data_IF_104109679098
#
_entry.id   IF_104109679098
#
_cell.length_a   1.000
_cell.length_b   1.000
_cell.length_c   1.000
_cell.angle_alpha   90.00
_cell.angle_beta   90.00
_cell.angle_gamma   90.00
#
_symmetry.space_group_name_H-M   'P 1'
#
loop_
_entity.id
_entity.type
_entity.pdbx_description
1 polymer ?
#
# COMPACT_ATOMS: atom_id res chain seq x y z
N UNK A 1 11.32 17.06 29.27
CA UNK A 1 12.71 16.27 29.86
C UNK A 1 12.20 14.92 29.31
N UNK A 2 12.95 14.00 29.28
CA UNK A 2 12.58 12.95 28.72
C UNK A 2 12.46 11.88 29.89
N UNK A 3 11.78 10.71 29.82
CA UNK A 3 11.99 9.29 30.80
C UNK A 3 12.01 8.55 30.15
N UNK A 4 12.96 7.01 30.36
CA UNK A 4 12.20 5.84 30.16
C UNK A 4 11.49 5.47 31.02
N UNK A 5 10.87 4.42 30.15
CA UNK A 5 9.91 3.27 30.21
C UNK A 5 10.44 2.19 30.79
N UNK A 6 9.56 1.12 31.75
CA UNK A 6 10.02 -0.22 31.87
C UNK A 6 9.93 -0.83 30.71
N UNK A 7 9.01 -0.41 29.78
CA UNK A 7 8.70 -1.12 28.37
C UNK A 7 10.24 -0.65 27.59
N UNK A 8 10.96 0.19 28.18
CA UNK A 8 12.18 0.57 27.35
C UNK A 8 11.94 1.51 25.87
N UNK A 9 10.78 2.13 26.29
CA UNK A 9 10.44 3.70 25.05
C UNK A 9 10.45 4.93 26.09
N UNK A 10 10.75 5.93 25.42
CA UNK A 10 10.85 7.32 25.58
C UNK A 10 9.37 8.08 25.63
N UNK A 11 9.35 8.52 26.92
CA UNK A 11 7.94 9.27 27.19
C UNK A 11 8.52 10.91 27.44
N UNK A 12 7.51 12.10 27.23
CA UNK A 12 8.08 13.22 28.38
C UNK A 12 7.61 13.29 29.82
N UNK A 13 8.69 13.85 30.45
CA UNK A 13 8.18 13.57 31.91
C UNK A 13 6.89 14.65 32.24
N UNK A 14 6.89 15.71 31.95
CA UNK A 14 6.03 16.82 32.13
C UNK A 14 4.35 15.82 31.52
N UNK A 15 4.02 15.83 30.30
CA UNK A 15 3.28 15.12 29.74
C UNK A 15 2.66 13.89 29.57
N UNK A 16 3.67 12.73 30.24
CA UNK A 16 3.74 11.47 29.83
C UNK A 16 3.30 11.11 28.57
N UNK A 17 3.39 11.99 27.57
CA UNK A 17 3.31 11.36 25.96
C UNK A 17 4.55 10.67 25.52
N UNK A 18 4.48 9.90 24.73
CA UNK A 18 5.61 9.24 24.08
C UNK A 18 6.08 10.43 22.88
N UNK A 19 7.32 10.24 23.07
CA UNK A 19 8.34 10.68 22.43
C UNK A 19 9.23 9.43 21.59
N UNK A 20 10.18 10.06 20.30
CA UNK A 20 10.90 9.12 19.52
C UNK A 20 12.08 10.47 19.93
N UNK A 21 13.04 9.72 20.59
CA UNK A 21 14.40 10.35 20.69
C UNK A 21 15.04 9.50 19.35
N UNK A 22 15.96 10.36 18.32
CA UNK A 22 16.44 10.15 17.49
C UNK A 22 17.74 10.34 17.57
N UNK A 23 18.34 10.73 18.82
CA UNK A 23 19.50 11.19 19.01
C UNK A 23 20.22 11.32 20.22
N UNK A 24 21.38 12.52 20.24
CA UNK A 24 22.04 13.46 21.09
C UNK A 24 22.25 14.59 20.50
N UNK A 25 22.77 15.20 20.83
CA UNK A 25 23.38 16.94 20.36
C UNK A 25 23.31 17.47 21.59
N UNK A 26 24.23 18.30 21.33
CA UNK A 26 23.97 19.49 22.38
C UNK A 26 23.91 20.84 21.77
N UNK A 27 23.13 21.79 22.82
CA UNK A 27 22.73 23.26 22.94
C UNK A 27 23.76 23.64 22.04
N UNK A 28 23.47 24.87 21.13
CA UNK A 28 24.56 25.64 20.72
C UNK A 28 24.90 26.64 21.84
N UNK A 29 23.92 27.17 22.63
CA UNK A 29 24.54 27.98 23.31
C UNK A 29 25.29 27.77 25.11
N UNK A 30 24.97 26.41 25.29
CA UNK A 30 25.90 25.54 25.55
C UNK A 30 26.05 24.25 25.51
N UNK A 31 27.16 24.16 25.10
CA UNK A 31 28.00 22.67 24.85
C UNK A 31 28.08 22.11 25.97
N UNK A 32 28.23 22.02 27.03
CA UNK A 32 28.82 21.55 28.33
C UNK A 32 27.84 20.21 28.48
N UNK A 33 26.90 19.90 28.09
CA UNK A 33 25.90 18.88 28.46
C UNK A 33 25.08 18.66 27.16
N UNK A 34 25.39 17.31 27.23
CA UNK A 34 24.59 16.24 26.30
C UNK A 34 23.22 16.46 26.07
N UNK A 35 22.26 16.89 25.21
CA UNK A 35 21.32 15.88 25.72
C UNK A 35 20.78 15.24 24.49
N UNK A 36 19.35 14.81 25.22
CA UNK A 36 18.73 13.82 23.69
C UNK A 36 17.71 14.67 22.89
N UNK A 37 17.81 14.42 21.24
CA UNK A 37 17.53 15.23 20.39
C UNK A 37 16.11 13.99 19.91
N UNK A 38 14.82 14.91 19.97
CA UNK A 38 13.88 14.08 19.96
C UNK A 38 12.66 14.40 19.37
N UNK A 39 11.47 14.05 18.86
CA UNK A 39 10.20 14.62 18.21
C UNK A 39 9.33 13.88 18.98
N UNK A 40 8.14 14.35 20.04
CA UNK A 40 6.95 14.14 20.10
C UNK A 40 6.85 13.35 18.93
N UNK A 41 5.51 12.20 19.74
CA UNK A 41 5.47 11.40 18.65
C UNK A 41 4.18 11.31 17.67
N UNK A 42 3.18 12.82 18.81
CA UNK A 42 1.63 13.39 18.06
C UNK A 42 2.52 14.71 16.77
N UNK A 43 3.73 15.09 16.53
CA UNK A 43 4.42 15.52 15.48
C UNK A 43 4.57 14.92 14.24
N UNK A 44 4.80 13.51 14.43
CA UNK A 44 5.26 12.78 13.33
C UNK A 44 4.15 12.15 12.19
N UNK A 45 3.20 13.10 12.75
CA UNK A 45 1.80 12.29 11.55
C UNK A 45 2.19 13.69 10.80
N UNK A 46 2.90 14.70 10.76
CA UNK A 46 3.55 15.61 9.39
C UNK A 46 4.56 14.84 8.72
N UNK A 47 5.09 13.77 8.67
CA UNK A 47 6.22 13.09 8.21
C UNK A 47 7.21 13.85 8.82
N UNK A 48 8.60 13.15 8.13
CA UNK A 48 9.93 12.94 8.83
C UNK A 48 11.07 13.27 7.51
N UNK A 49 11.19 13.83 6.77
CA UNK A 49 12.26 13.32 6.00
C UNK A 49 13.72 13.29 6.07
N UNK A 50 14.34 12.40 6.26
CA UNK A 50 15.84 12.27 6.98
C UNK A 50 16.87 12.06 5.43
N UNK A 51 17.25 13.29 4.98
CA UNK A 51 18.50 13.41 3.86
C UNK A 51 20.08 12.86 4.75
N UNK A 52 20.53 11.77 4.11
CA UNK A 52 22.41 11.68 4.42
C UNK A 52 22.50 10.94 3.73
N UNK A 53 23.92 11.12 2.86
CA UNK A 53 24.66 10.40 2.86
C UNK A 53 25.13 9.06 3.00
N UNK A 54 25.58 7.35 2.07
CA UNK A 54 25.45 6.41 2.97
C UNK A 54 26.60 6.56 3.44
N UNK A 55 26.58 5.56 4.74
CA UNK A 55 27.90 5.28 5.92
C UNK A 55 26.92 6.61 7.11
N UNK A 56 26.41 7.80 7.01
CA UNK A 56 26.41 8.85 7.81
C UNK A 56 25.28 8.50 9.05
N UNK A 57 24.76 7.18 8.87
CA UNK A 57 24.30 6.60 10.58
C UNK A 57 22.65 6.60 10.20
N UNK A 58 22.00 6.63 8.78
CA UNK A 58 20.65 6.55 8.44
C UNK A 58 20.16 5.09 8.18
N UNK A 59 21.33 3.94 8.71
CA UNK A 59 20.53 2.83 8.96
C UNK A 59 20.30 2.76 10.20
N UNK A 60 21.15 3.17 11.44
CA UNK A 60 20.80 3.38 12.66
C UNK A 60 19.69 4.52 13.14
N UNK A 61 19.41 5.42 12.59
CA UNK A 61 18.28 6.16 12.63
C UNK A 61 17.05 5.53 12.45
N UNK A 62 16.84 4.94 11.63
CA UNK A 62 15.64 3.77 10.92
C UNK A 62 15.48 2.55 12.19
N UNK A 63 16.60 1.68 12.57
CA UNK A 63 16.79 0.98 13.37
C UNK A 63 16.19 1.24 15.03
N UNK A 64 16.34 2.88 15.26
CA UNK A 64 15.97 3.06 16.60
C UNK A 64 14.85 3.85 16.89
N UNK A 65 14.51 4.34 15.41
CA UNK A 65 12.70 4.58 15.56
C UNK A 65 11.57 3.14 15.46
N UNK A 66 12.31 1.93 14.37
CA UNK A 66 11.78 0.95 14.59
C UNK A 66 11.83 0.32 16.26
N UNK A 67 12.46 0.06 16.22
CA UNK A 67 12.90 -0.10 17.89
C UNK A 67 12.26 0.42 18.83
N UNK A 68 11.88 1.59 18.72
CA UNK A 68 10.83 2.53 19.54
C UNK A 68 9.83 2.01 19.66
N UNK A 69 9.74 2.25 18.49
CA UNK A 69 8.08 2.05 18.03
C UNK A 69 7.26 0.84 18.06
N UNK A 70 7.88 -0.63 18.50
CA UNK A 70 7.52 -1.55 18.60
C UNK A 70 7.75 -1.91 20.15
N UNK A 71 8.51 -0.86 20.52
CA UNK A 71 8.38 -0.98 22.07
C UNK A 71 7.20 -0.05 22.81
N UNK A 72 6.53 0.64 21.85
CA UNK A 72 5.39 1.71 21.61
C UNK A 72 4.30 0.32 21.69
N UNK A 73 4.36 -0.12 21.35
CA UNK A 73 3.37 -0.98 20.71
C UNK A 73 2.25 -0.41 19.41
N UNK A 74 2.89 0.36 18.81
CA UNK A 74 2.71 0.42 17.49
C UNK A 74 2.36 -0.31 16.39
N UNK A 75 1.95 -0.64 15.64
CA UNK A 75 2.28 -1.00 14.16
C UNK A 75 3.40 -0.51 13.36
N UNK A 76 4.13 -1.44 12.71
CA UNK A 76 5.28 -0.62 11.96
C UNK A 76 5.35 -1.21 10.56
N UNK A 77 5.40 -0.42 9.24
CA UNK A 77 5.70 -1.24 8.32
C UNK A 77 7.22 -0.51 8.01
N UNK A 78 8.09 -1.43 7.95
CA UNK A 78 9.48 -1.08 6.98
C UNK A 78 9.74 -1.59 5.70
N UNK A 79 9.95 -0.23 4.96
CA UNK A 79 10.21 -0.62 3.12
C UNK A 79 11.58 -0.35 2.88
N UNK A 80 12.12 -1.57 2.73
CA UNK A 80 13.83 -1.58 2.45
C UNK A 80 13.76 -1.88 0.88
N UNK A 81 14.33 -1.18 -0.29
CA UNK A 81 14.61 -1.78 -1.10
C UNK A 81 15.96 -2.05 -1.21
N UNK A 82 16.79 -1.87 -0.30
CA UNK A 82 18.47 -2.39 -0.78
C UNK A 82 18.67 -3.63 0.20
N UNK A 83 17.44 -4.27 0.47
CA UNK A 83 17.99 -5.35 1.46
C UNK A 83 19.12 -5.55 2.33
N UNK A 84 19.26 -4.20 3.38
CA UNK A 84 20.37 -4.54 4.72
C UNK A 84 19.73 -5.30 5.46
N UNK A 85 20.81 -5.93 6.03
CA UNK A 85 20.11 -7.08 7.20
C UNK A 85 20.00 -6.76 8.27
N UNK A 86 21.00 -5.12 8.64
CA UNK A 86 20.79 -4.81 9.96
C UNK A 86 19.78 -4.30 10.50
N UNK A 87 18.74 -3.59 9.38
CA UNK A 87 17.20 -3.24 10.13
C UNK A 87 16.20 -4.66 10.49
N UNK A 88 16.71 -5.36 9.75
CA UNK A 88 15.52 -6.43 9.37
C UNK A 88 16.27 -6.98 11.06
N UNK A 89 17.40 -7.55 11.38
CA UNK A 89 17.92 -8.07 12.07
C UNK A 89 17.10 -7.63 13.68
N UNK A 90 17.63 -6.07 13.53
CA UNK A 90 17.08 -5.32 15.21
C UNK A 90 15.32 -5.28 14.65
N UNK A 91 14.89 -5.51 13.57
CA UNK A 91 12.92 -5.64 13.86
C UNK A 91 12.81 -6.61 14.42
N UNK A 92 13.39 -7.57 14.12
CA UNK A 92 12.83 -9.04 14.41
C UNK A 92 13.46 -9.26 15.68
N UNK A 93 14.92 -9.11 16.23
CA UNK A 93 15.03 -8.83 17.42
C UNK A 93 14.05 -8.57 18.43
N UNK A 94 13.52 -7.40 18.10
CA UNK A 94 12.69 -6.28 18.83
C UNK A 94 11.41 -6.73 18.77
N UNK A 95 10.71 -7.33 17.84
CA UNK A 95 9.74 -7.86 18.06
C UNK A 95 9.87 -9.14 19.09
N UNK A 96 10.72 -10.02 18.85
CA UNK A 96 11.20 -11.44 19.75
C UNK A 96 11.32 -10.99 21.24
N UNK A 97 12.06 -9.60 21.40
CA UNK A 97 12.07 -8.95 23.04
C UNK A 97 11.43 -8.33 23.53
N UNK A 98 9.82 -8.34 22.68
CA UNK A 98 8.32 -7.84 22.83
C UNK A 98 7.16 -8.71 23.19
N UNK A 99 7.64 -9.44 22.40
CA UNK A 99 6.67 -11.07 22.73
C UNK A 99 5.76 -10.91 21.81
N UNK A 100 6.44 -10.32 19.96
CA UNK A 100 5.62 -9.50 19.30
C UNK A 100 6.01 -10.55 18.09
N UNK A 101 7.11 -11.57 17.98
CA UNK A 101 6.90 -11.78 16.62
C UNK A 101 6.16 -12.71 15.73
N UNK A 102 5.18 -12.57 16.11
CA UNK A 102 3.57 -13.56 15.86
C UNK A 102 2.96 -11.77 14.83
N UNK A 103 3.56 -11.01 14.98
CA UNK A 103 2.97 -9.80 14.67
C UNK A 103 3.88 -9.37 13.22
N UNK A 104 4.76 -10.39 13.18
CA UNK A 104 5.54 -10.37 12.30
C UNK A 104 5.21 -10.77 10.88
N UNK A 105 5.33 -9.64 9.67
CA UNK A 105 4.67 -10.16 8.21
C UNK A 105 5.91 -9.88 7.57
N UNK A 106 6.16 -10.92 6.28
CA UNK A 106 7.54 -10.37 5.98
C UNK A 106 7.20 -10.60 4.16
N UNK A 107 7.90 -9.64 3.64
CA UNK A 107 7.65 -10.03 1.92
C UNK A 107 9.16 -9.45 1.56
N UNK A 108 9.58 -10.69 0.56
CA UNK A 108 10.50 -10.67 -0.31
C UNK A 108 10.52 -11.19 -1.33
N UNK A 109 10.64 -10.76 -2.67
CA UNK A 109 10.20 -10.93 -3.91
C UNK A 109 11.63 -12.33 -4.20
N UNK A 110 12.51 -12.15 -3.36
CA UNK A 110 13.96 -13.33 -3.74
C UNK A 110 13.45 -14.66 -3.04
N UNK A 111 12.66 -14.21 -1.67
CA UNK A 111 11.96 -15.55 -0.90
C UNK A 111 10.83 -15.54 -1.12
N UNK A 112 10.21 -16.39 -2.22
CA UNK A 112 8.16 -15.77 -2.17
C UNK A 112 7.99 -17.24 -1.33
N UNK A 113 8.42 -18.14 -0.78
CA UNK A 113 7.94 -18.93 -0.22
C UNK A 113 8.13 -18.89 0.84
N UNK A 114 9.30 -17.45 1.57
CA UNK A 114 9.33 -17.01 3.10
C UNK A 114 8.36 -15.97 3.12
N UNK A 115 7.46 -15.25 2.09
CA UNK A 115 7.11 -14.18 1.73
C UNK A 115 5.37 -14.47 2.59
N UNK A 116 4.63 -13.81 2.76
CA UNK A 116 3.23 -13.47 2.93
C UNK A 116 2.85 -13.29 1.47
N UNK A 117 1.23 -13.92 1.25
CA UNK A 117 1.04 -13.12 -0.08
C UNK A 117 0.06 -12.10 0.80
N UNK A 118 0.14 -11.21 -0.49
CA UNK A 118 0.00 -9.68 -0.17
C UNK A 118 -1.04 -9.46 -1.10
N UNK A 119 -2.41 -9.54 -1.40
CA UNK A 119 -3.32 -9.02 -2.15
C UNK A 119 -3.47 -7.06 -1.97
N UNK A 120 -2.78 -6.50 -2.80
CA UNK A 120 -2.90 -5.24 -2.88
C UNK A 120 -4.11 -4.94 -3.05
N UNK A 121 -5.36 -5.16 -3.98
CA UNK A 121 -6.74 -4.82 -4.25
C UNK A 121 -7.50 -5.84 -3.00
N UNK A 122 -7.07 -5.96 -2.01
CA UNK A 122 -7.99 -6.50 -0.81
C UNK A 122 -8.62 -5.33 0.04
N UNK A 123 -9.46 -5.46 0.76
CA UNK A 123 -9.99 -4.85 1.68
C UNK A 123 -10.32 -3.71 1.43
N UNK A 124 -10.48 -2.97 -0.26
CA UNK A 124 -11.22 -1.59 -0.32
C UNK A 124 -12.88 -1.72 -0.16
N UNK A 125 -13.06 -0.29 0.01
CA UNK A 125 -14.35 0.84 0.45
C UNK A 125 -14.81 1.01 -0.93
N UNK A 126 -14.41 1.31 -1.55
CA UNK A 126 -14.69 1.77 -3.06
C UNK A 126 -13.57 1.08 -4.40
N UNK A 127 -14.24 1.25 -5.43
CA UNK A 127 -13.76 0.62 -6.60
C UNK A 127 -12.31 1.80 -7.31
N UNK A 128 -12.48 2.53 -6.80
CA UNK A 128 -11.56 3.95 -7.32
C UNK A 128 -10.59 3.97 -6.74
N UNK A 129 -10.37 3.20 -5.31
CA UNK A 129 -8.91 2.62 -4.61
C UNK A 129 -8.74 1.85 -5.20
N UNK A 130 -8.59 0.87 -6.11
CA UNK A 130 -8.49 -0.32 -7.13
C UNK A 130 -7.58 0.29 -8.17
N UNK A 131 -7.91 0.96 -8.89
CA UNK A 131 -8.12 2.16 -10.05
C UNK A 131 -6.93 3.17 -9.32
N UNK A 132 -6.59 3.52 -8.49
CA UNK A 132 -5.33 4.60 -7.87
C UNK A 132 -4.25 3.37 -7.56
N UNK A 133 -4.40 2.32 -7.22
CA UNK A 133 -3.65 1.28 -6.60
C UNK A 133 -2.86 0.71 -7.92
N UNK A 134 -3.68 0.17 -8.75
CA UNK A 134 -3.22 -0.46 -9.99
C UNK A 134 -2.48 0.31 -10.60
N UNK A 135 -2.79 1.72 -11.05
CA UNK A 135 -1.99 2.77 -11.51
C UNK A 135 -0.72 3.76 -10.77
N UNK A 136 -0.41 3.08 -9.51
CA UNK A 136 1.05 3.79 -8.51
C UNK A 136 1.91 3.37 -9.07
N UNK A 137 1.66 1.81 -9.30
CA UNK A 137 2.71 0.96 -10.36
C UNK A 137 3.43 1.35 -11.93
N UNK A 138 2.35 1.62 -12.42
CA UNK A 138 2.10 2.62 -13.39
C UNK A 138 3.24 3.43 -13.76
N UNK A 139 4.55 3.31 -14.72
CA UNK A 139 5.46 4.38 -14.84
C UNK A 139 4.99 5.58 -15.39
N UNK A 140 5.22 6.82 -14.71
CA UNK A 140 4.97 7.83 -15.58
C UNK A 140 5.78 8.27 -16.49
N UNK A 141 5.24 7.92 -18.03
CA UNK A 141 5.75 8.61 -19.12
C UNK A 141 5.95 9.51 -19.55
N UNK A 142 6.94 10.32 -20.19
CA UNK A 142 6.76 11.69 -20.80
C UNK A 142 5.62 12.83 -20.88
N UNK A 143 4.45 11.90 -20.93
CA UNK A 143 3.36 12.42 -21.31
C UNK A 143 2.22 11.91 -20.48
N UNK A 144 1.67 13.22 -19.56
CA UNK A 144 0.84 12.64 -18.75
C UNK A 144 -0.99 12.16 -18.91
N UNK A 145 -0.86 11.93 -20.19
CA UNK A 145 -2.17 11.71 -20.76
C UNK A 145 -2.58 10.19 -20.90
N UNK A 146 -0.86 9.51 -20.50
CA UNK A 146 -1.28 8.27 -20.73
C UNK A 146 -1.83 7.60 -19.14
N UNK A 147 -1.26 8.35 -18.10
CA UNK A 147 -1.48 7.87 -17.62
C UNK A 147 -3.30 8.29 -16.87
N UNK A 148 -3.86 9.37 -17.28
CA UNK A 148 -5.27 9.56 -17.58
C UNK A 148 -6.12 8.53 -18.25
N UNK A 149 -5.27 7.53 -19.02
CA UNK A 149 -6.41 6.59 -19.70
C UNK A 149 -6.08 5.50 -19.34
N UNK A 150 -4.75 5.39 -18.52
CA UNK A 150 -4.33 3.83 -17.65
C UNK A 150 -5.09 3.64 -16.52
N UNK A 151 -5.37 5.01 -15.88
CA UNK A 151 -6.26 5.14 -15.05
C UNK A 151 -8.24 5.20 -15.23
N UNK A 152 -8.52 5.55 -16.20
CA UNK A 152 -9.44 5.44 -16.98
C UNK A 152 -10.32 3.67 -17.33
N UNK A 153 -9.17 3.20 -17.81
CA UNK A 153 -9.01 1.65 -17.81
C UNK A 153 -9.08 0.82 -16.70
N UNK A 154 -8.89 1.11 -15.66
CA UNK A 154 -8.24 0.42 -14.78
C UNK A 154 -10.05 1.09 -13.68
N UNK A 155 -10.13 1.98 -13.46
CA UNK A 155 -11.35 2.09 -12.88
C UNK A 155 -13.16 1.33 -13.13
N UNK A 156 -13.03 1.94 -14.73
CA UNK A 156 -13.79 0.59 -15.56
C UNK A 156 -14.06 -0.50 -15.30
N UNK A 157 -12.75 -1.21 -15.21
CA UNK A 157 -12.65 -2.32 -15.29
C UNK A 157 -12.85 -3.09 -13.67
N UNK A 158 -12.51 -1.92 -12.92
CA UNK A 158 -12.40 -2.42 -11.32
C UNK A 158 -13.67 -2.40 -11.49
N UNK A 159 -14.46 -1.62 -11.31
CA UNK A 159 -16.11 -1.47 -10.80
C UNK A 159 -16.74 -2.52 -11.54
N UNK A 160 -16.58 -2.67 -13.55
CA UNK A 160 -17.35 -3.86 -13.70
C UNK A 160 -16.97 -5.41 -12.68
N UNK A 161 -15.82 -5.52 -12.64
CA UNK A 161 -15.49 -6.68 -11.83
C UNK A 161 -16.35 -6.85 -10.53
N UNK A 162 -16.08 -5.73 -9.86
CA UNK A 162 -16.74 -5.25 -8.55
C UNK A 162 -18.35 -5.83 -8.82
N UNK A 163 -19.11 -5.07 -10.18
CA UNK A 163 -20.32 -5.66 -10.41
C UNK A 163 -20.81 -6.51 -10.89
N UNK A 164 -19.85 -7.28 -11.37
CA UNK A 164 -19.96 -8.72 -11.64
C UNK A 164 -20.17 -9.94 -10.52
N UNK A 165 -19.00 -9.30 -9.56
CA UNK A 165 -19.16 -10.44 -8.34
C UNK A 165 -20.50 -9.85 -6.98
N UNK A 166 -20.91 -8.50 -7.20
CA UNK A 166 -22.07 -8.28 -6.47
C UNK A 166 -23.63 -9.08 -6.93
N UNK A 167 -23.30 -8.84 -8.58
CA UNK A 167 -24.75 -9.44 -9.26
C UNK A 167 -24.62 -11.08 -9.31
N UNK A 168 -23.35 -11.98 -8.56
CA UNK A 168 -23.37 -13.22 -8.54
C UNK A 168 -23.87 -13.23 -7.13
N UNK A 169 -24.39 -12.21 -6.45
CA UNK A 169 -24.11 -12.42 -4.81
C UNK A 169 -23.06 -12.90 -4.20
N UNK A 170 -22.01 -12.80 -4.67
CA UNK A 170 -20.59 -13.15 -4.10
C UNK A 170 -20.20 -11.42 -3.64
N UNK A 171 -19.05 -11.59 -2.53
CA UNK A 171 -18.45 -10.09 -2.19
C UNK A 171 -17.09 -10.14 -3.26
N UNK A 172 -16.67 -9.26 -3.50
CA UNK A 172 -15.69 -8.85 -4.46
C UNK A 172 -14.52 -9.47 -4.03
N UNK A 173 -13.68 -10.32 -4.77
CA UNK A 173 -12.15 -10.83 -4.39
C UNK A 173 -11.34 -10.84 -6.17
N UNK A 174 -10.99 -9.24 -6.08
CA UNK A 174 -10.12 -9.01 -6.90
C UNK A 174 -8.60 -8.98 -6.57
N UNK A 175 -7.94 -9.39 -7.22
CA UNK A 175 -6.41 -9.36 -7.40
C UNK A 175 -5.55 -9.04 -9.04
N UNK A 176 -4.32 -8.53 -8.80
CA UNK A 176 -3.65 -8.05 -9.73
C UNK A 176 -3.85 -8.66 -11.40
N UNK A 177 -3.90 -10.12 -11.07
CA UNK A 177 -4.01 -11.00 -12.22
C UNK A 177 -5.39 -11.13 -12.70
N UNK A 178 -6.20 -10.70 -12.50
CA UNK A 178 -7.71 -10.59 -12.74
C UNK A 178 -7.76 -9.42 -13.42
N UNK A 179 -7.18 -8.02 -12.77
CA UNK A 179 -7.07 -6.75 -13.63
C UNK A 179 -5.95 -6.83 -15.04
N UNK A 180 -4.88 -7.76 -14.87
CA UNK A 180 -4.33 -7.63 -15.73
C UNK A 180 -5.04 -8.47 -17.12
N UNK A 181 -5.82 -9.84 -17.04
CA UNK A 181 -6.76 -10.62 -17.79
C UNK A 181 -7.57 -9.60 -18.68
N UNK A 182 -8.15 -8.94 -18.06
CA UNK A 182 -9.20 -7.74 -18.48
C UNK A 182 -8.14 -6.55 -19.42
N UNK A 183 -7.31 -6.53 -19.04
CA UNK A 183 -6.96 -4.91 -20.09
C UNK A 183 -6.40 -5.33 -21.90
N UNK A 184 -6.40 -6.13 -21.76
CA UNK A 184 -6.77 -6.70 -23.72
C UNK A 184 -7.89 -6.10 -24.25
N UNK A 185 -7.97 -5.45 -25.24
CA UNK A 185 -9.16 -5.36 -26.09
C UNK A 185 -10.11 -5.87 -26.38
N UNK A 186 -9.79 -7.39 -26.69
CA UNK A 186 -10.50 -8.21 -26.54
C UNK A 186 -11.63 -8.72 -25.11
N UNK A 187 -10.83 -9.02 -24.45
CA UNK A 187 -11.19 -9.52 -22.94
C UNK A 187 -11.99 -8.10 -22.39
N UNK A 188 -11.96 -6.96 -22.56
CA UNK A 188 -13.02 -5.60 -22.44
C UNK A 188 -14.33 -6.08 -23.06
N UNK A 189 -14.14 -6.06 -24.05
CA UNK A 189 -15.07 -6.08 -25.10
C UNK A 189 -16.06 -7.88 -24.86
N UNK A 190 -15.05 -8.51 -23.99
CA UNK A 190 -16.25 -9.76 -23.23
C UNK A 190 -16.37 -9.32 -21.79
N UNK A 191 -15.88 -8.47 -21.15
CA UNK A 191 -16.64 -7.83 -20.09
C UNK A 191 -17.61 -7.16 -19.94
N UNK A 192 -17.75 -6.21 -21.06
CA UNK A 192 -18.48 -5.26 -21.73
C UNK A 192 -19.82 -6.37 -21.81
N UNK A 193 -19.76 -7.54 -22.30
CA UNK A 193 -20.86 -8.35 -23.30
C UNK A 193 -21.63 -8.99 -21.72
N UNK A 194 -20.58 -9.05 -20.75
CA UNK A 194 -21.40 -9.79 -19.61
C UNK A 194 -21.71 -8.44 -18.72
N UNK A 195 -21.06 -7.51 -18.75
CA UNK A 195 -21.75 -6.55 -18.12
C UNK A 195 -23.13 -6.11 -18.42
N UNK A 196 -23.43 -5.79 -19.95
CA UNK A 196 -24.71 -5.80 -20.54
C UNK A 196 -25.57 -6.62 -20.69
N UNK A 197 -25.40 -8.04 -19.88
CA UNK A 197 -25.96 -8.81 -20.04
C UNK A 197 -26.67 -9.30 -18.42
N UNK A 198 -26.22 -8.10 -17.45
CA UNK A 198 -26.90 -7.93 -16.41
C UNK A 198 -28.68 -7.52 -16.30
N UNK A 199 -29.46 -8.56 -16.01
CA UNK A 199 -30.71 -8.64 -15.55
C UNK A 199 -31.04 -7.70 -14.47
N UNK A 200 -31.76 -6.11 -15.34
CA UNK A 200 -31.85 -5.38 -14.38
C UNK A 200 -32.93 -5.61 -13.45
N UNK A 201 -34.40 -5.60 -13.72
CA UNK A 201 -35.08 -6.57 -12.73
C UNK A 201 -34.42 -7.06 -11.51
N UNK A 202 -34.01 -8.35 -11.50
CA UNK A 202 -32.99 -8.78 -11.02
C UNK A 202 -31.89 -7.84 -10.29
N UNK A 203 -31.50 -6.87 -10.54
CA UNK A 203 -30.23 -6.06 -9.62
C UNK A 203 -31.16 -5.57 -9.06
N UNK A 204 -32.06 -4.68 -9.32
CA UNK A 204 -33.36 -4.00 -8.60
C UNK A 204 -33.12 -4.79 -7.29
N UNK A 205 -33.86 -5.53 -7.45
CA UNK A 205 -34.67 -6.65 -6.18
C UNK A 205 -33.12 -7.25 -5.21
N UNK A 206 -31.93 -6.95 -5.88
CA UNK A 206 -30.64 -7.51 -4.84
C UNK A 206 -30.42 -6.39 -3.96
N UNK A 207 -30.67 -5.30 -4.69
CA UNK A 207 -30.62 -3.71 -4.42
C UNK A 207 -31.40 -3.29 -3.13
N UNK A 208 -32.71 -3.94 -3.22
CA UNK A 208 -33.62 -3.63 -1.92
C UNK A 208 -32.72 -4.28 -0.65
N UNK A 209 -32.47 -5.55 -0.88
CA UNK A 209 -32.09 -5.93 0.20
C UNK A 209 -30.42 -6.00 0.66
N UNK A 210 -29.67 -5.28 -0.20
CA UNK A 210 -28.04 -5.04 -0.13
C UNK A 210 -27.96 -3.38 -0.13
N UNK A 211 -27.59 -2.90 1.28
CA UNK A 211 -27.30 -1.16 1.17
C UNK A 211 -25.39 -0.95 0.22
N UNK A 212 -25.27 -1.63 -0.06
CA UNK A 212 -23.73 -1.44 -0.95
C UNK A 212 -23.54 -2.23 -2.40
N UNK A 213 -24.51 -2.02 -3.02
CA UNK A 213 -24.64 -2.94 -4.54
C UNK A 213 -25.16 -1.66 -5.46
N UNK A 214 -24.60 -0.30 -4.93
CA UNK A 214 -24.95 0.87 -5.82
C UNK A 214 -24.41 0.41 -7.59
N UNK A 215 -23.05 0.02 -7.98
CA UNK A 215 -22.75 0.10 -9.15
C UNK A 215 -23.54 -0.96 -9.89
N UNK A 216 -24.26 -2.08 -8.92
CA UNK A 216 -25.11 -2.79 -10.27
C UNK A 216 -26.37 -1.79 -10.90
N UNK A 217 -26.80 -0.80 -10.01
CA UNK A 217 -28.16 -0.11 -10.35
C UNK A 217 -27.16 0.79 -11.62
N UNK A 218 -25.82 0.74 -12.06
CA UNK A 218 -25.73 1.72 -13.04
C UNK A 218 -24.82 1.09 -14.09
N UNK A 219 -24.74 -1.01 -14.10
CA UNK A 219 -24.41 -1.49 -15.21
C UNK A 219 -24.83 -1.04 -16.41
N UNK A 220 -25.86 -0.72 -17.07
CA UNK A 220 -26.24 -0.12 -17.67
C UNK A 220 -25.32 1.01 -18.57
N UNK A 221 -24.61 2.25 -17.82
CA UNK A 221 -24.13 3.18 -17.77
C UNK A 221 -22.50 2.50 -17.74
N UNK A 222 -22.35 1.87 -17.06
CA UNK A 222 -20.85 1.30 -17.48
C UNK A 222 -20.60 0.32 -18.42
N UNK A 223 -21.70 -0.54 -19.16
CA UNK A 223 -21.68 -1.08 -20.11
C UNK A 223 -21.32 -0.16 -21.41
N UNK A 224 -21.99 0.78 -20.99
CA UNK A 224 -21.97 2.02 -21.89
C UNK A 224 -20.01 2.46 -22.23
N UNK A 225 -19.81 2.69 -21.23
CA UNK A 225 -18.44 3.35 -21.02
C UNK A 225 -17.25 2.12 -21.45
N UNK A 226 -17.73 0.86 -21.19
CA UNK A 226 -16.77 0.10 -21.58
C UNK A 226 -16.72 -0.55 -23.29
N UNK A 227 -17.90 0.10 -23.72
CA UNK A 227 -17.90 -0.27 -25.60
C UNK A 227 -16.97 0.71 -25.71
N UNK A 228 -17.16 2.54 -25.45
CA UNK A 228 -16.83 3.23 -25.82
C UNK A 228 -15.25 3.16 -26.04
N UNK A 229 -14.54 2.64 -24.80
CA UNK A 229 -12.85 2.34 -24.30
C UNK A 229 -12.60 1.10 -25.45
N UNK A 230 -13.68 -0.12 -25.17
CA UNK A 230 -13.65 -1.35 -26.09
C UNK A 230 -13.38 -0.85 -27.50
N UNK A 231 -13.65 -0.12 -28.04
CA UNK A 231 -13.55 0.74 -29.63
C UNK A 231 -12.88 1.39 -29.89
N UNK A 232 -12.48 1.86 -29.61
CA UNK A 232 -11.17 2.84 -29.69
C UNK A 232 -10.14 1.98 -30.41
N UNK A 233 -9.69 2.94 -31.56
CA UNK A 233 -8.81 2.50 -32.51
C UNK A 233 -7.74 1.99 -32.05
N UNK A 234 -7.26 0.68 -32.76
CA UNK A 234 -6.23 0.01 -31.97
C UNK A 234 -4.95 0.48 -32.06
N UNK A 235 -4.52 1.39 -33.10
CA UNK A 235 -3.10 2.01 -32.81
C UNK A 235 -3.61 2.68 -31.50
N UNK A 236 -4.31 3.64 -31.08
CA UNK A 236 -4.46 4.23 -30.26
C UNK A 236 -4.22 3.53 -29.01
N UNK A 237 -5.34 2.82 -28.80
CA UNK A 237 -5.30 1.63 -27.78
C UNK A 237 -4.12 0.95 -27.45
N UNK A 238 -3.32 -0.23 -28.29
CA UNK A 238 -2.18 -0.31 -28.26
C UNK A 238 -0.84 0.53 -27.73
N UNK A 239 -0.69 2.20 -27.64
CA UNK A 239 -0.23 2.99 -27.32
C UNK A 239 0.02 3.08 -25.65
N UNK A 240 -1.55 3.04 -25.33
CA UNK A 240 -1.64 3.46 -24.23
C UNK A 240 -1.80 2.51 -23.03
N UNK A 241 -2.33 1.23 -23.66
CA UNK A 241 -2.69 0.16 -23.04
C UNK A 241 -1.37 -0.57 -22.83
N UNK A 242 0.10 -0.86 -23.43
CA UNK A 242 1.10 -1.58 -23.16
C UNK A 242 1.84 -0.94 -21.97
N UNK A 243 2.12 0.41 -21.75
CA UNK A 243 2.64 0.52 -19.97
C UNK A 243 1.87 0.18 -18.90
N UNK A 244 0.63 -0.14 -18.89
CA UNK A 244 -0.26 -0.35 -17.98
C UNK A 244 -0.09 -2.23 -18.04
N UNK A 245 0.10 -3.09 -19.32
CA UNK A 245 -0.04 -4.17 -19.09
C UNK A 245 1.34 -4.67 -19.10
N UNK A 246 2.31 -3.95 -19.36
CA UNK A 246 3.81 -4.65 -19.07
C UNK A 246 4.04 -4.30 -17.49
N UNK A 247 3.58 -2.92 -16.58
CA UNK A 247 3.44 -2.48 -15.33
C UNK A 247 3.05 -3.91 -14.78
N UNK A 248 1.61 -4.60 -15.35
CA UNK A 248 0.73 -5.44 -14.86
C UNK A 248 1.61 -6.77 -14.22
N UNK A 249 2.32 -6.99 -15.98
CA UNK A 249 3.22 -8.51 -16.35
C UNK A 249 3.93 -8.17 -15.26
N UNK A 250 4.67 -7.83 -15.39
CA UNK A 250 5.56 -7.07 -13.91
C UNK A 250 5.50 -7.51 -12.73
N UNK A 251 4.21 -7.25 -12.10
CA UNK A 251 3.46 -7.49 -10.54
C UNK A 251 2.61 -9.13 -10.68
N UNK A 252 2.73 -9.52 -11.83
CA UNK A 252 1.43 -10.76 -11.97
C UNK A 252 2.28 -12.04 -12.17
N UNK A 253 3.77 -11.77 -12.77
CA UNK A 253 4.37 -13.22 -12.80
C UNK A 253 5.95 -13.15 -12.91
N UNK A 254 6.27 -14.16 -12.23
CA UNK A 254 7.85 -14.49 -11.58
C UNK A 254 7.16 -14.81 -9.74
N UNK A 255 8.36 -14.12 -8.98
CA UNK A 255 8.45 -14.22 -7.81
C UNK A 255 7.19 -12.98 -7.35
N UNK A 256 6.98 -11.93 -7.65
CA UNK A 256 6.88 -10.89 -7.34
C UNK A 256 5.12 -11.62 -7.76
N UNK A 257 4.84 -11.82 -8.64
CA UNK A 257 3.54 -12.95 -8.79
C UNK A 257 2.98 -13.81 -8.05
N UNK A 258 4.10 -14.47 -7.39
CA UNK A 258 3.77 -15.36 -6.28
C UNK A 258 3.16 -14.55 -5.19
N UNK A 259 3.55 -13.47 -4.86
CA UNK A 259 3.23 -12.54 -3.33
C UNK A 259 2.10 -11.81 -3.77
N UNK A 260 1.99 -11.12 -5.10
CA UNK A 260 0.85 -10.16 -5.09
C UNK A 260 -0.03 -10.39 -6.28
N UNK A 261 0.21 -11.19 -7.18
CA UNK A 261 -0.40 -11.05 -8.18
C UNK A 261 -1.46 -11.68 -8.00
N UNK A 262 -1.26 -13.32 -7.46
CA UNK A 262 -2.52 -14.12 -7.25
C UNK A 262 -3.33 -13.86 -6.02
N UNK A 263 -2.59 -13.20 -5.14
CA UNK A 263 -3.28 -13.15 -3.71
C UNK A 263 -4.38 -12.74 -3.84
N UNK A 264 -5.36 -13.88 -2.90
CA UNK A 264 -6.43 -13.12 -2.86
C UNK A 264 -6.85 -12.47 -0.90
N UNK A 265 -5.92 -12.76 -0.70
CA UNK A 265 -5.92 -12.39 0.79
C UNK A 265 -4.33 -10.82 1.03
N UNK A 266 -5.10 -10.46 2.43
CA UNK A 266 -3.81 -9.40 2.54
C UNK A 266 -3.63 -9.27 4.58
N UNK A 267 -3.18 -10.42 5.30
CA UNK A 267 -2.93 -10.39 6.34
C UNK A 267 -2.88 -9.59 6.81
N UNK A 268 -2.20 -8.15 6.53
CA UNK A 268 -1.21 -6.89 7.00
C UNK A 268 -2.51 -6.10 7.08
N UNK A 269 -3.32 -5.65 5.54
CA UNK A 269 -4.39 -4.61 6.11
C UNK A 269 -5.53 -5.32 6.54
N UNK A 270 -5.49 -6.47 6.51
CA UNK A 270 -6.30 -7.89 7.45
C UNK A 270 -6.68 -6.77 9.08
N UNK A 271 -5.00 -7.13 9.73
CA UNK A 271 -5.13 -6.68 10.71
C UNK A 271 -4.99 -5.63 11.46
N UNK A 272 -4.70 -4.52 10.47
CA UNK A 272 -4.96 -3.19 10.70
C UNK A 272 -6.15 -2.57 10.61
N UNK A 273 -7.54 -3.19 9.95
CA UNK A 273 -8.99 -3.16 9.36
C UNK A 273 -9.48 -3.78 10.90
N UNK A 274 -9.05 -4.48 11.44
CA UNK A 274 -9.58 -5.56 12.38
C UNK A 274 -9.13 -4.34 14.20
N UNK A 275 -7.50 -3.49 13.91
CA UNK A 275 -7.59 -2.71 14.83
C UNK A 275 -6.00 -3.65 15.37
N UNK A 276 -5.44 -4.66 14.61
CA UNK A 276 -4.63 -4.96 15.46
C UNK A 276 -3.41 -4.92 14.79
N UNK A 277 -2.28 -4.76 15.69
CA UNK A 277 -0.94 -4.64 15.66
C UNK A 277 -0.33 -5.46 14.51
N UNK A 278 0.26 -4.95 13.80
CA UNK A 278 1.45 -5.35 12.72
C UNK A 278 3.09 -4.89 13.01
N UNK A 279 3.85 -6.05 12.25
CA UNK A 279 5.31 -5.29 11.90
C UNK A 279 5.59 -6.13 10.76
N UNK A 280 5.37 -4.78 9.29
CA UNK A 280 5.59 -5.36 8.54
C UNK A 280 6.97 -5.40 7.82
N UNK A 281 7.78 -5.92 7.44
CA UNK A 281 9.36 -5.71 6.66
C UNK A 281 9.20 -6.44 5.32
N UNK A 282 9.28 -5.50 4.31
CA UNK A 282 9.36 -5.72 2.80
C UNK A 282 10.86 -4.98 2.33
N UNK A 283 11.16 -6.21 1.82
CA UNK A 283 12.66 -6.58 1.10
C UNK A 283 12.32 -6.74 -0.37
N UNK A 284 12.89 -5.48 -0.52
CA UNK A 284 12.56 -5.95 -2.45
C UNK A 284 13.70 -5.67 -3.72
N UNK A 285 14.86 -5.66 -2.82
CA UNK A 285 15.83 -5.77 -3.44
C UNK A 285 16.73 -5.30 -4.90
N UNK A 286 15.93 -4.33 -5.36
CA UNK A 286 15.76 -3.59 -5.90
C UNK A 286 17.49 -3.07 -7.20
N UNK A 287 18.60 -2.96 -6.12
CA UNK A 287 19.72 -3.85 -7.25
C UNK A 287 20.03 -4.82 -7.98
N UNK A 288 18.71 -6.00 -7.59
CA UNK A 288 18.85 -7.34 -8.24
C UNK A 288 17.55 -6.94 -9.25
N UNK A 289 15.89 -6.65 -8.52
CA UNK A 289 15.08 -6.84 -9.05
C UNK A 289 14.78 -5.44 -9.75
N UNK A 290 15.42 -4.52 -10.31
CA UNK A 290 14.75 -3.27 -11.27
C UNK A 290 13.80 -2.31 -10.63
N UNK A 291 13.33 -2.49 -12.31
CA UNK A 291 11.91 -1.51 -11.88
C UNK A 291 10.81 -2.39 -11.43
N UNK A 292 10.63 -3.30 -11.09
CA UNK A 292 9.39 -4.22 -11.23
C UNK A 292 9.75 -4.23 -9.46
N UNK A 293 10.58 -4.44 -8.63
CA UNK A 293 10.76 -4.04 -7.07
C UNK A 293 10.55 -2.63 -7.18
N UNK A 294 10.66 -1.24 -7.42
CA UNK A 294 10.03 -0.13 -7.49
C UNK A 294 8.80 0.08 -7.40
N UNK A 295 8.13 -0.69 -8.53
CA UNK A 295 6.43 -0.56 -8.69
C UNK A 295 5.65 -1.45 -7.92
N UNK A 296 6.17 -2.68 -7.28
CA UNK A 296 6.03 -3.69 -6.08
C UNK A 296 6.15 -2.65 -5.02
N UNK A 297 6.92 -1.66 -4.83
CA UNK A 297 6.58 -0.61 -3.63
C UNK A 297 6.05 0.27 -3.73
N UNK A 298 5.59 0.90 -4.70
CA UNK A 298 4.10 1.83 -4.98
C UNK A 298 3.21 1.50 -4.86
N UNK A 299 2.52 0.01 -5.60
CA UNK A 299 1.44 -0.07 -5.15
C UNK A 299 1.31 -0.83 -4.14
N UNK A 300 2.06 -1.59 -3.12
CA UNK A 300 1.99 -1.68 -1.61
C UNK A 300 1.73 -0.24 -0.65
N UNK A 301 2.54 0.52 -1.18
CA UNK A 301 2.12 1.42 -0.42
C UNK A 301 0.68 2.56 -0.79
N UNK A 302 0.53 2.55 -2.12
CA UNK A 302 -0.74 2.98 -2.43
C UNK A 302 -1.59 2.19 -1.62
N UNK A 303 -2.02 1.31 -1.25
CA UNK A 303 -2.39 -0.17 -0.47
C UNK A 303 -2.55 0.25 0.68
N UNK A 304 -1.62 0.83 1.38
CA UNK A 304 -1.70 1.77 2.91
C UNK A 304 -2.54 3.52 3.12
N UNK A 305 -1.97 4.12 1.72
CA UNK A 305 -2.38 5.47 2.24
C UNK A 305 -3.70 5.57 1.78
N UNK A 306 -4.54 4.53 0.98
CA UNK A 306 -5.85 3.72 0.78
C UNK A 306 -6.42 3.83 2.42
N UNK A 307 -5.91 2.86 3.42
CA UNK A 307 -6.08 2.38 4.31
C UNK A 307 -6.61 3.45 5.13
N UNK A 308 -5.01 4.35 5.22
CA UNK A 308 -5.16 5.21 6.38
C UNK A 308 -6.35 6.61 5.68
N UNK A 309 -6.64 7.00 4.44
CA UNK A 309 -7.17 7.49 3.86
C UNK A 309 -8.75 7.73 4.38
N UNK A 310 -9.25 5.89 4.05
CA UNK A 310 -10.40 5.25 4.97
C UNK A 310 -10.71 5.89 6.26
N UNK A 311 -9.75 5.84 7.11
CA UNK A 311 -10.06 6.00 8.97
C UNK A 311 -10.12 7.45 8.92
N UNK A 312 -9.52 8.14 8.40
CA UNK A 312 -9.48 9.58 8.34
C UNK A 312 -10.87 9.88 7.40
N UNK A 313 -11.15 9.38 6.38
CA UNK A 313 -12.77 9.78 6.21
C UNK A 313 -13.80 9.45 6.65
N UNK A 314 -13.37 8.05 7.82
CA UNK A 314 -14.61 8.21 8.72
C UNK A 314 -14.37 8.86 10.14
N UNK A 315 -13.38 9.72 10.57
CA UNK A 315 -12.91 10.51 11.53
C UNK A 315 -12.44 9.45 12.77
N UNK A 316 -11.93 8.15 12.13
CA UNK A 316 -11.04 7.22 13.01
C UNK A 316 -9.76 7.44 13.24
N UNK A 317 -9.41 7.58 14.07
CA UNK A 317 -7.71 7.46 14.67
C UNK A 317 -7.39 6.08 14.26
N UNK A 318 -6.01 5.64 13.58
CA UNK A 318 -5.51 4.66 13.21
C UNK A 318 -4.70 4.64 14.60
N UNK A 319 -4.89 3.22 15.39
CA UNK A 319 -4.71 3.00 16.37
C UNK A 319 -5.42 1.21 16.62
N UNK A 320 -3.97 0.46 16.90
CA UNK A 320 -2.76 1.07 17.25
C UNK A 320 -1.96 1.97 15.87
N UNK A 321 -1.35 3.58 16.47
CA UNK A 321 -0.45 3.89 15.54
C UNK A 321 -0.05 3.06 14.64
N UNK A 322 -0.10 3.79 13.17
CA UNK A 322 1.13 2.99 12.25
C UNK A 322 2.22 4.06 11.69
N UNK A 323 2.82 3.45 11.81
CA UNK A 323 4.60 3.94 11.34
C UNK A 323 4.92 3.11 10.14
N UNK A 324 4.75 4.05 9.15
CA UNK A 324 5.89 3.85 7.92
C UNK A 324 7.56 4.71 7.89
N UNK A 325 8.43 3.47 8.07
CA UNK A 325 9.75 3.84 7.55
C UNK A 325 10.13 3.53 6.22
N UNK A 326 10.46 4.52 5.58
CA UNK A 326 11.00 4.46 4.06
C UNK A 326 12.54 4.15 3.92
N UNK A 327 13.15 3.44 3.55
CA UNK A 327 14.81 3.42 3.15
C UNK A 327 14.47 3.80 2.14
N UNK A 328 15.07 4.67 1.37
CA UNK A 328 15.29 4.94 -0.31
C UNK A 328 14.16 5.72 -0.24
N UNK A 329 13.28 6.37 -0.18
CA UNK A 329 12.05 6.84 -0.41
C UNK A 329 11.67 7.98 -1.82
N UNK A 330 12.82 8.24 -2.44
CA UNK A 330 13.19 8.99 -3.41
C UNK A 330 12.67 7.48 -5.33
N UNK A 331 13.01 6.28 -4.33
CA UNK A 331 12.27 5.14 -5.10
C UNK A 331 10.71 4.44 -5.00
N UNK A 332 10.24 5.02 -4.04
CA UNK A 332 8.75 4.76 -3.25
C UNK A 332 8.36 5.66 -3.69
N UNK A 333 8.57 6.95 -4.09
CA UNK A 333 7.48 8.24 -3.99
C UNK A 333 6.76 7.50 -5.86
N UNK A 334 5.31 8.34 -5.45
CA UNK A 334 4.97 8.57 -6.71
C UNK A 334 3.90 9.60 -6.29
N UNK A 335 3.34 10.02 -7.35
CA UNK A 335 2.63 11.08 -7.35
C UNK A 335 1.30 11.24 -6.64
N UNK A 336 1.31 12.34 -5.66
CA UNK A 336 0.17 11.98 -4.74
C UNK A 336 -0.01 11.04 -3.32
N UNK A 337 1.67 11.34 -2.88
CA UNK A 337 1.95 10.51 -1.94
C UNK A 337 1.57 11.54 -0.30
N UNK A 338 1.93 13.01 -1.03
CA UNK A 338 1.92 14.60 0.14
C UNK A 338 0.72 14.00 0.33
N UNK A 339 -0.65 13.95 -0.01
CA UNK A 339 -1.65 13.69 0.47
C UNK A 339 -2.50 12.91 1.28
N UNK A 340 -1.34 11.72 1.54
CA UNK A 340 -1.76 10.69 2.31
C UNK A 340 -1.25 10.48 3.36
#
# INVERSE_FOLDING_TARGET
>A
MIKLTDKGYYIDAKTKEPVTVLGSGYRLDDRRKKIPISIPDKDRSGHLLWVATTRQGKTRVIENICEQDIKKGYSVAFIDPKCDSDALNKIVETAKKTGREKELIFINPFYPQLSAPFNVLRYFFIPEELAGIVTSGVEAGKDPFFQKIAYEISIVACIALVTLAEYEGKKAVINLNDVKNIIPQESLKQLQQNVASIDRNRAYEMAERIDDIYNLLEAGQLSGDLQRIASSPQDYFAKVTTSLRVALTEMCVGSIGRIVGKAIENPCIKRLEQGERVILVLQLGSLTGGQASFNLAKIIFSSFSKFAGRKFLSGEVINPPLSTIIDECQSVLYRGIDDS
#
